data_IF_758175209165
#
_entry.id   IF_758175209165
#
_cell.length_a   1.000
_cell.length_b   1.000
_cell.length_c   1.000
_cell.angle_alpha   90.00
_cell.angle_beta   90.00
_cell.angle_gamma   90.00
#
_symmetry.space_group_name_H-M   'P 1'
#
loop_
_entity.id
_entity.type
_entity.pdbx_description
1 polymer ?
#
# COMPACT_ATOMS: atom_id res chain seq x y z
N UNK A 1 -2.99 3.02 4.79
CA UNK A 1 -2.39 4.69 3.91
C UNK A 1 -0.81 4.46 3.88
N UNK A 2 0.12 3.79 4.68
CA UNK A 2 1.45 3.78 4.60
C UNK A 2 1.53 2.88 3.16
N UNK A 3 0.83 1.56 3.05
CA UNK A 3 1.21 0.48 2.09
C UNK A 3 1.04 1.02 0.71
N UNK A 4 -0.42 1.58 0.71
CA UNK A 4 -0.21 2.27 -0.89
C UNK A 4 0.09 3.41 -0.61
N UNK A 5 0.63 4.16 -0.20
CA UNK A 5 1.43 5.29 -0.52
C UNK A 5 2.85 4.64 -0.71
N UNK A 6 3.28 3.76 -0.25
CA UNK A 6 4.70 2.59 -0.62
C UNK A 6 4.70 2.24 -2.72
N UNK A 7 3.03 1.30 -2.62
CA UNK A 7 3.02 0.81 -4.13
C UNK A 7 3.04 2.20 -4.84
N UNK A 8 2.40 3.45 -4.42
CA UNK A 8 2.53 4.72 -5.52
C UNK A 8 3.78 5.13 -5.62
N UNK A 9 4.51 4.92 -5.21
CA UNK A 9 5.95 5.42 -5.35
C UNK A 9 6.76 4.37 -5.76
N UNK A 10 6.67 3.45 -5.58
CA UNK A 10 7.34 2.30 -5.96
C UNK A 10 6.95 2.54 -7.54
N UNK A 11 5.72 2.26 -7.89
CA UNK A 11 4.97 2.33 -9.42
C UNK A 11 5.43 3.91 -9.95
N UNK A 12 6.05 4.64 -9.31
CA UNK A 12 6.39 5.91 -9.79
C UNK A 12 5.04 7.39 -10.00
N UNK A 13 3.46 6.78 -9.44
CA UNK A 13 3.05 7.83 -9.33
C UNK A 13 2.80 8.52 -8.74
N UNK A 14 3.62 8.49 -7.66
CA UNK A 14 3.83 9.83 -6.51
C UNK A 14 6.01 10.00 -6.21
N UNK A 15 5.75 11.34 -6.24
CA UNK A 15 7.03 11.43 -5.66
C UNK A 15 7.66 10.47 -4.20
N UNK A 16 8.91 9.95 -3.80
CA UNK A 16 8.70 9.39 -2.73
C UNK A 16 8.87 10.10 -1.50
N UNK A 17 8.87 11.68 -1.73
CA UNK A 17 8.48 12.44 -0.62
C UNK A 17 6.86 12.61 -0.24
N UNK A 18 6.49 12.23 -1.19
CA UNK A 18 5.15 12.46 -0.53
C UNK A 18 4.84 10.55 0.36
N UNK A 19 5.50 9.52 -0.25
CA UNK A 19 5.02 8.24 0.58
C UNK A 19 5.61 8.68 2.36
N UNK A 20 6.71 9.44 2.42
CA UNK A 20 7.62 9.95 3.40
C UNK A 20 6.85 10.76 4.72
N UNK A 21 5.99 11.21 3.89
CA UNK A 21 5.75 12.72 4.61
C UNK A 21 4.46 11.76 4.81
N UNK A 22 3.62 10.84 4.30
CA UNK A 22 2.16 9.99 4.95
C UNK A 22 2.61 9.27 6.01
N UNK A 23 3.97 8.68 5.67
CA UNK A 23 4.73 7.43 6.45
C UNK A 23 4.62 8.72 8.03
N UNK A 24 5.51 9.33 7.65
CA UNK A 24 5.96 9.87 8.99
C UNK A 24 4.81 11.10 9.86
N UNK A 25 3.55 11.31 8.99
CA UNK A 25 2.65 11.76 9.87
C UNK A 25 2.03 10.49 10.31
N UNK A 26 1.88 9.62 9.72
CA UNK A 26 0.50 8.46 10.73
C UNK A 26 2.03 7.85 11.78
N UNK A 27 3.26 7.87 11.70
CA UNK A 27 3.61 7.10 12.85
C UNK A 27 3.73 8.60 14.18
N UNK A 28 3.86 9.51 13.39
CA UNK A 28 3.81 10.64 14.34
C UNK A 28 2.26 10.94 15.39
N UNK A 29 1.30 9.91 14.46
CA UNK A 29 0.44 9.92 15.83
C UNK A 29 -0.02 8.49 16.61
N UNK A 30 1.43 7.89 16.22
CA UNK A 30 1.42 6.65 17.38
C UNK A 30 1.63 5.57 16.69
N UNK A 31 2.02 4.60 17.32
CA UNK A 31 2.65 3.11 16.93
C UNK A 31 1.42 2.45 15.84
N UNK A 32 1.93 1.94 15.27
CA UNK A 32 1.26 0.85 13.84
C UNK A 32 0.95 -0.57 14.87
N UNK A 33 -0.35 -0.93 14.51
CA UNK A 33 -0.94 -2.00 15.27
C UNK A 33 0.25 -3.16 14.50
N UNK A 34 0.26 -4.15 15.24
CA UNK A 34 1.08 -5.24 14.37
C UNK A 34 0.79 -6.01 13.46
N UNK A 35 1.66 -6.22 12.62
CA UNK A 35 1.36 -6.95 11.34
C UNK A 35 1.87 -7.93 11.95
N UNK A 36 0.98 -9.07 11.60
CA UNK A 36 1.20 -10.41 12.18
C UNK A 36 0.89 -11.18 10.89
N UNK A 37 -0.22 -10.88 9.42
CA UNK A 37 -0.46 -11.54 8.31
C UNK A 37 1.07 -11.87 7.32
N UNK A 38 0.48 -12.76 7.15
CA UNK A 38 1.83 -13.39 5.88
C UNK A 38 1.19 -12.94 4.68
N UNK A 39 1.91 -12.37 4.43
CA UNK A 39 2.11 -12.08 2.84
C UNK A 39 1.56 -13.10 1.83
N UNK A 40 1.72 -13.84 1.59
CA UNK A 40 1.04 -14.95 0.66
C UNK A 40 -0.49 -15.13 1.17
N UNK A 41 -1.23 -14.80 2.07
CA UNK A 41 -2.37 -15.06 2.81
C UNK A 41 -2.76 -13.21 1.99
N UNK A 42 -2.41 -11.88 2.42
CA UNK A 42 -2.60 -10.92 1.60
C UNK A 42 -3.01 -11.08 -0.09
N UNK A 43 -1.66 -11.85 -0.53
CA UNK A 43 -2.01 -11.81 -2.10
C UNK A 43 -3.23 -12.62 -2.65
N UNK A 44 -3.49 -13.51 -1.62
CA UNK A 44 -4.77 -14.61 -1.78
C UNK A 44 -5.88 -13.82 -1.58
N UNK A 45 -6.17 -12.99 -0.61
CA UNK A 45 -7.30 -12.07 -0.31
C UNK A 45 -7.64 -11.19 -1.16
N UNK A 46 -6.24 -10.22 -1.81
CA UNK A 46 -6.28 -9.75 -3.23
C UNK A 46 -7.27 -10.24 -3.96
N UNK A 47 -6.62 -11.73 -4.61
CA UNK A 47 -6.56 -12.14 -5.61
C UNK A 47 -8.13 -12.78 -5.55
N UNK A 48 -8.69 -12.76 -4.24
CA UNK A 48 -10.52 -13.37 -3.60
C UNK A 48 -11.40 -11.91 -3.68
N UNK A 49 -10.89 -10.80 -3.44
CA UNK A 49 -11.78 -9.86 -3.62
C UNK A 49 -12.96 -9.56 -5.16
N UNK A 50 -14.16 -9.70 -4.22
CA UNK A 50 -15.24 -9.15 -5.08
C UNK A 50 -15.64 -8.53 -5.86
N UNK A 51 -14.64 -7.39 -6.23
CA UNK A 51 -14.77 -6.27 -7.00
C UNK A 51 -14.02 -6.66 -8.71
N UNK A 52 -14.40 -7.56 -8.68
CA UNK A 52 -13.93 -8.87 -10.19
C UNK A 52 -14.89 -8.26 -11.08
N UNK A 53 -15.55 -7.07 -11.92
CA UNK A 53 -15.34 -7.47 -13.04
C UNK A 53 -13.83 -7.48 -13.90
N UNK A 54 -13.94 -8.80 -14.48
CA UNK A 54 -12.98 -8.91 -15.37
C UNK A 54 -11.59 -9.49 -14.45
N UNK A 55 -11.26 -9.66 -13.57
CA UNK A 55 -10.35 -10.06 -12.58
C UNK A 55 -9.43 -9.00 -12.25
N UNK A 56 -9.43 -7.60 -12.43
CA UNK A 56 -8.88 -6.61 -12.20
C UNK A 56 -9.31 -5.97 -10.76
N UNK A 57 -8.60 -5.60 -10.01
CA UNK A 57 -7.81 -5.15 -8.75
C UNK A 57 -8.13 -3.75 -8.56
N UNK A 58 -8.94 -2.82 -8.19
CA UNK A 58 -8.77 -1.21 -8.13
C UNK A 58 -8.39 -0.90 -7.24
N UNK A 59 -6.83 -0.47 -6.92
CA UNK A 59 -5.93 -0.04 -5.79
C UNK A 59 -6.67 1.82 -6.21
N UNK A 60 -6.74 2.05 -4.66
CA UNK A 60 -6.61 4.03 -4.59
C UNK A 60 -5.51 4.00 -4.29
N UNK A 61 -3.96 4.64 -5.45
CA UNK A 61 -2.81 5.23 -5.19
C UNK A 61 -2.72 6.91 -4.88
N UNK A 62 -2.35 7.38 -4.13
CA UNK A 62 -2.02 8.84 -4.24
C UNK A 62 -0.91 8.78 -5.41
N UNK A 63 -0.87 10.52 -5.84
CA UNK A 63 -0.61 10.92 -7.05
C UNK A 63 0.20 11.66 -6.37
N UNK A 64 -0.78 12.77 -5.26
CA UNK A 64 0.09 13.63 -4.65
C UNK A 64 -0.65 14.25 -3.15
N UNK A 65 -0.09 14.84 -2.30
CA UNK A 65 -0.87 14.98 -1.12
C UNK A 65 -2.47 15.95 -1.60
N UNK A 66 -3.48 15.31 -1.19
CA UNK A 66 -4.91 15.55 -1.02
C UNK A 66 -5.81 14.94 -2.81
N UNK A 67 -4.73 14.57 -3.53
CA UNK A 67 -5.21 13.76 -4.97
C UNK A 67 -4.93 12.25 -4.94
N UNK A 68 -6.00 11.78 -5.22
CA UNK A 68 -5.93 9.92 -5.31
C UNK A 68 -6.42 9.38 -6.96
N UNK A 69 -5.77 8.55 -7.19
CA UNK A 69 -6.64 7.99 -8.60
C UNK A 69 -6.81 6.56 -8.07
N UNK A 70 -7.75 5.84 -8.68
CA UNK A 70 -7.89 4.28 -9.03
C UNK A 70 -6.98 3.66 -10.09
N UNK A 71 -5.79 2.57 -9.61
CA UNK A 71 -5.08 2.52 -10.33
C UNK A 71 -5.38 0.92 -10.08
N UNK A 72 -5.38 0.18 -11.71
CA UNK A 72 -6.00 -0.93 -12.15
C UNK A 72 -4.29 -1.75 -12.14
N UNK A 73 -4.36 -3.15 -11.78
CA UNK A 73 -3.09 -4.27 -12.69
C UNK A 73 -1.87 -3.53 -11.40
N UNK A 74 -2.13 -3.33 -10.37
CA UNK A 74 -0.38 -3.38 -9.39
C UNK A 74 -0.38 -4.62 -9.10
N UNK A 75 1.05 -4.59 -9.74
CA UNK A 75 1.98 -5.68 -9.73
C UNK A 75 2.04 -6.34 -8.34
N UNK A 76 2.11 -8.55 -7.91
CA UNK A 76 2.20 -8.94 -6.84
C UNK A 76 3.29 -8.28 -6.28
N UNK A 77 4.50 -7.91 -6.63
CA UNK A 77 6.12 -7.52 -6.45
C UNK A 77 5.64 -6.09 -5.31
N UNK A 78 5.04 -5.38 -5.89
CA UNK A 78 4.94 -3.95 -5.16
C UNK A 78 4.04 -4.00 -4.04
N UNK A 79 2.73 -5.34 -4.06
CA UNK A 79 2.22 -5.57 -2.92
C UNK A 79 3.24 -6.47 -1.97
N UNK A 80 4.23 -7.06 -2.07
CA UNK A 80 5.03 -7.64 -1.59
C UNK A 80 5.87 -6.89 -0.85
N UNK A 81 6.24 -5.85 -1.67
CA UNK A 81 7.18 -4.05 -0.88
C UNK A 81 6.55 -3.77 0.13
N UNK A 82 5.43 -3.76 -0.12
CA UNK A 82 4.87 -2.98 0.55
C UNK A 82 4.37 -3.47 1.84
N UNK A 83 3.92 -4.77 2.14
CA UNK A 83 3.63 -5.63 3.04
C UNK A 83 4.96 -5.79 3.62
N UNK A 84 6.66 -6.14 3.55
CA UNK A 84 7.29 -5.92 4.17
C UNK A 84 7.63 -4.67 4.80
N UNK A 85 7.67 -3.83 3.79
CA UNK A 85 7.44 -2.39 4.53
C UNK A 85 6.91 -1.65 5.99
N UNK A 86 5.23 -1.86 5.70
CA UNK A 86 4.27 -1.87 6.97
C UNK A 86 4.73 -2.96 7.89
N UNK A 87 5.39 -4.03 7.67
CA UNK A 87 5.79 -4.89 8.77
C UNK A 87 6.64 -4.67 9.66
N UNK A 88 7.41 -3.76 8.76
CA UNK A 88 8.67 -3.04 9.48
C UNK A 88 8.35 -1.75 9.97
N UNK A 89 7.60 -1.45 9.57
CA UNK A 89 6.94 -0.17 10.48
C UNK A 89 6.15 0.00 11.76
N UNK A 90 5.24 -1.54 11.58
CA UNK A 90 4.52 -1.91 12.62
C UNK A 90 5.52 -2.56 14.22
N UNK A 91 6.72 -2.37 13.68
CA UNK A 91 7.73 -3.16 14.98
C UNK A 91 8.40 -2.19 15.58
N UNK A 92 8.41 -0.74 15.33
CA UNK A 92 8.83 0.41 16.30
C UNK A 92 8.14 0.84 17.20
#
# INVERSE_FOLDING_TARGET
>A
MIAASSIAADMSFCPRSVYERVRDATLRWGKLPAVTVQTAKVIKLVKSDKKTEAGIFHFVLPKKIGQVEVVNNVPEEAIVAAMAEIRKASRG
#
